data_IF_531680296361
#
_entry.id   IF_531680296361
#
_cell.length_a   1.000
_cell.length_b   1.000
_cell.length_c   1.000
_cell.angle_alpha   90.00
_cell.angle_beta   90.00
_cell.angle_gamma   90.00
#
_symmetry.space_group_name_H-M   'P 1'
#
loop_
_entity.id
_entity.type
_entity.pdbx_description
1 polymer ?
#
# COMPACT_ATOMS: atom_id res chain seq x y z
N UNK A 1 -14.24 0.62 -4.19
CA UNK A 1 -13.34 -0.33 -4.43
C UNK A 1 -11.71 0.71 -3.98
N UNK A 2 -11.31 0.96 -2.87
CA UNK A 2 -9.96 2.38 -3.19
C UNK A 2 -8.86 1.41 -2.13
N UNK A 3 -9.20 0.25 -2.15
CA UNK A 3 -7.57 -0.16 -1.14
C UNK A 3 -7.31 -1.45 -1.32
N UNK A 4 -6.26 -1.90 -3.06
CA UNK A 4 -5.95 -3.06 -2.89
C UNK A 4 -5.37 -3.42 -2.01
N UNK A 5 -6.05 -4.80 -1.40
CA UNK A 5 -5.15 -5.66 -0.39
C UNK A 5 -6.18 -6.84 -0.12
N UNK A 6 -5.19 -8.10 0.24
CA UNK A 6 -5.96 -9.49 0.45
C UNK A 6 -6.32 -9.53 2.11
N UNK A 7 -5.69 -8.91 2.95
CA UNK A 7 -6.06 -8.73 4.57
C UNK A 7 -6.72 -7.53 4.30
N UNK A 8 -7.68 -7.34 5.36
CA UNK A 8 -8.86 -6.54 5.20
C UNK A 8 -8.53 -6.09 6.51
N UNK A 9 -8.52 -4.64 7.01
CA UNK A 9 -8.33 -3.93 8.43
C UNK A 9 -9.86 -5.26 9.35
N UNK A 10 -9.27 -5.16 10.94
CA UNK A 10 -10.51 -5.56 11.44
C UNK A 10 -11.83 -5.71 11.39
N UNK A 11 -12.25 -4.43 10.40
CA UNK A 11 -13.81 -3.85 10.70
C UNK A 11 -14.17 -3.99 8.86
N UNK A 12 -13.25 -4.93 7.93
CA UNK A 12 -13.45 -4.41 6.47
C UNK A 12 -14.27 -6.11 6.19
N UNK A 13 -14.62 -5.68 4.92
CA UNK A 13 -15.13 -7.04 4.55
C UNK A 13 -14.32 -7.53 3.24
N UNK A 14 -14.16 -9.14 3.05
CA UNK A 14 -13.32 -9.78 2.33
C UNK A 14 -13.39 -8.76 0.75
N UNK A 15 -12.06 -8.69 0.24
CA UNK A 15 -12.01 -7.88 -1.72
C UNK A 15 -12.99 -8.63 -1.87
N UNK A 16 -14.00 -7.42 -3.03
CA UNK A 16 -14.68 -7.97 -3.91
C UNK A 16 -14.50 -8.49 -5.49
N UNK A 17 -13.02 -8.87 -4.94
CA UNK A 17 -12.38 -9.28 -6.61
C UNK A 17 -10.90 -9.53 -6.13
N UNK A 18 -9.83 -9.96 -6.86
CA UNK A 18 -8.23 -10.41 -6.60
C UNK A 18 -7.81 -8.56 -6.72
N UNK A 19 -7.00 -8.14 -5.26
CA UNK A 19 -6.50 -7.03 -5.59
C UNK A 19 -5.49 -6.52 -6.98
N UNK A 20 -5.28 -7.53 -7.17
CA UNK A 20 -4.47 -7.12 -9.21
C UNK A 20 -5.24 -6.38 -9.97
N UNK A 21 -6.49 -6.82 -9.49
CA UNK A 21 -7.44 -6.33 -10.94
C UNK A 21 -7.57 -4.85 -10.30
N UNK A 22 -7.97 -5.11 -9.27
CA UNK A 22 -8.09 -3.47 -8.15
C UNK A 22 -7.01 -2.67 -8.64
N UNK A 23 -5.79 -2.80 -8.82
CA UNK A 23 -4.59 -2.15 -8.99
C UNK A 23 -4.86 -1.61 -10.24
N UNK A 24 -4.64 -2.84 -11.24
CA UNK A 24 -4.83 -2.58 -12.53
C UNK A 24 -6.55 -1.48 -13.01
N UNK A 25 -7.42 -1.53 -12.38
CA UNK A 25 -8.50 0.05 -13.02
C UNK A 25 -8.34 0.93 -12.02
N UNK A 26 -7.22 0.92 -11.31
CA UNK A 26 -6.78 2.29 -10.62
C UNK A 26 -5.95 2.35 -11.57
N UNK A 27 -4.78 1.90 -11.93
CA UNK A 27 -4.07 2.44 -12.76
C UNK A 27 -4.84 2.65 -14.05
N UNK A 28 -5.85 2.23 -14.25
CA UNK A 28 -6.63 2.60 -15.74
C UNK A 28 -7.52 3.82 -15.67
N UNK A 29 -8.34 4.07 -14.39
CA UNK A 29 -8.70 5.12 -14.16
C UNK A 29 -8.41 6.06 -14.38
N UNK A 30 -6.38 6.48 -13.35
CA UNK A 30 -6.14 7.37 -13.11
C UNK A 30 -5.51 7.78 -14.64
N UNK A 31 -5.38 7.08 -15.67
CA UNK A 31 -4.95 6.99 -17.19
C UNK A 31 -5.79 8.24 -18.03
N UNK A 32 -6.78 7.54 -17.63
CA UNK A 32 -8.44 7.98 -18.29
C UNK A 32 -8.47 9.76 -17.95
N UNK A 33 -8.54 9.60 -16.79
CA UNK A 33 -8.41 10.82 -16.04
C UNK A 33 -7.26 11.91 -16.54
N UNK A 34 -6.33 11.61 -16.52
CA UNK A 34 -4.58 12.18 -17.15
C UNK A 34 -5.01 12.83 -18.46
N UNK A 35 -5.56 11.64 -19.24
CA UNK A 35 -5.87 11.98 -20.70
C UNK A 35 -6.85 13.08 -20.89
N UNK A 36 -7.82 13.11 -20.57
CA UNK A 36 -9.14 13.92 -20.21
C UNK A 36 -8.69 15.16 -19.76
N UNK A 37 -7.90 15.12 -18.66
CA UNK A 37 -7.07 16.31 -18.04
C UNK A 37 -5.23 16.64 -17.83
N UNK A 38 -5.01 16.85 -19.38
CA UNK A 38 -3.56 17.11 -19.20
C UNK A 38 -3.13 17.93 -18.06
N UNK A 39 -3.37 19.31 -18.32
CA UNK A 39 -2.78 19.91 -17.71
C UNK A 39 -2.96 20.14 -16.08
N UNK A 40 -3.96 18.93 -15.35
CA UNK A 40 -4.23 18.72 -14.04
C UNK A 40 -2.96 17.03 -13.81
N UNK A 41 -2.41 17.98 -12.48
CA UNK A 41 -1.27 16.95 -12.20
C UNK A 41 -1.79 16.09 -11.60
N UNK A 42 -2.10 14.72 -11.71
CA UNK A 42 -2.15 13.65 -11.26
C UNK A 42 -1.25 12.62 -10.16
N UNK A 43 -2.01 12.21 -9.16
CA UNK A 43 -0.95 11.26 -8.54
C UNK A 43 -1.51 9.89 -8.54
N UNK A 44 -0.99 8.66 -9.22
CA UNK A 44 -1.61 7.16 -8.95
C UNK A 44 -1.63 6.72 -7.64
N UNK A 45 -2.65 5.96 -7.26
CA UNK A 45 -2.22 5.28 -5.90
C UNK A 45 -2.64 3.92 -5.91
N UNK A 46 -2.40 3.29 -4.89
CA UNK A 46 -2.70 1.78 -5.04
C UNK A 46 -1.68 0.68 -5.35
N UNK A 47 -0.21 1.10 -5.99
CA UNK A 47 0.90 0.34 -6.33
C UNK A 47 1.31 -0.65 -5.24
N UNK A 48 1.09 -0.58 -3.70
CA UNK A 48 2.16 -0.93 -2.63
C UNK A 48 1.73 -2.77 -2.95
N UNK A 49 0.52 -3.40 -3.63
CA UNK A 49 0.62 -4.73 -3.62
C UNK A 49 1.30 -5.16 -5.33
N UNK A 50 1.98 -4.52 -6.05
CA UNK A 50 2.94 -4.65 -6.95
C UNK A 50 4.19 -5.21 -6.56
N UNK A 51 4.80 -4.87 -4.86
CA UNK A 51 5.70 -5.13 -4.45
C UNK A 51 6.70 -4.95 -5.02
N UNK A 52 7.72 -5.92 -5.68
CA UNK A 52 9.31 -5.89 -6.38
C UNK A 52 8.73 -5.60 -8.13
N UNK A 53 7.46 -5.00 -8.21
CA UNK A 53 6.88 -4.97 -9.61
C UNK A 53 6.90 -3.65 -9.37
N UNK A 54 6.40 -2.78 -8.24
CA UNK A 54 5.91 -1.39 -8.42
C UNK A 54 7.23 -0.58 -9.01
N UNK A 55 7.83 -0.56 -9.12
CA UNK A 55 8.90 0.60 -9.91
C UNK A 55 8.97 0.52 -11.54
N UNK A 56 8.79 -0.60 -11.76
CA UNK A 56 8.69 -1.16 -13.17
C UNK A 56 7.30 -0.57 -13.81
N UNK A 57 6.47 -0.95 -12.72
CA UNK A 57 4.59 -0.63 -13.26
C UNK A 57 4.83 0.90 -13.38
N UNK A 58 5.51 1.23 -11.99
CA UNK A 58 5.09 2.96 -12.06
C UNK A 58 5.94 3.67 -12.79
N UNK A 59 6.90 3.22 -13.80
CA UNK A 59 7.86 3.76 -14.48
C UNK A 59 7.26 3.86 -15.19
N UNK A 60 6.78 2.75 -15.86
CA UNK A 60 5.80 2.32 -16.91
C UNK A 60 4.59 3.37 -17.55
N UNK A 61 4.16 3.90 -15.77
CA UNK A 61 2.57 4.39 -16.36
C UNK A 61 3.46 5.75 -16.52
N UNK A 62 4.20 6.52 -15.35
CA UNK A 62 4.03 7.99 -15.77
C UNK A 62 5.16 8.26 -17.31
N UNK A 63 5.54 7.20 -17.81
CA UNK A 63 6.62 7.32 -19.49
C UNK A 63 5.11 7.53 -20.03
N UNK A 64 4.05 6.49 -19.94
CA UNK A 64 3.04 6.44 -20.87
C UNK A 64 2.25 8.19 -20.47
N UNK A 65 2.42 8.43 -19.87
CA UNK A 65 1.48 9.53 -19.23
C UNK A 65 0.14 9.10 -18.95
N UNK A 66 -0.05 8.26 -17.81
CA UNK A 66 -0.98 7.61 -16.74
C UNK A 66 -0.88 8.19 -15.71
N UNK A 67 0.04 8.61 -15.31
CA UNK A 67 -0.05 9.67 -14.23
C UNK A 67 1.50 10.70 -13.76
N UNK A 68 1.26 11.91 -13.46
CA UNK A 68 2.71 12.49 -13.19
C UNK A 68 3.66 12.04 -12.25
N UNK A 69 2.67 11.67 -11.09
CA UNK A 69 3.46 10.53 -9.95
C UNK A 69 3.16 9.79 -9.25
N UNK A 70 3.82 8.12 -9.17
CA UNK A 70 3.35 7.52 -8.12
C UNK A 70 2.93 7.54 -6.40
N UNK A 71 2.29 7.54 -6.02
CA UNK A 71 2.33 7.56 -4.55
C UNK A 71 2.38 6.69 -3.72
N UNK A 72 3.53 6.30 -2.91
CA UNK A 72 3.31 5.66 -2.13
C UNK A 72 2.66 6.08 -0.43
N UNK A 73 1.68 5.25 -0.42
CA UNK A 73 1.10 5.01 1.59
C UNK A 73 1.72 4.02 1.94
N UNK A 74 1.12 3.26 2.12
CA UNK A 74 1.54 1.59 3.10
C UNK A 74 2.48 1.71 2.92
N UNK A 75 3.19 1.62 1.61
CA UNK A 75 4.95 0.95 1.34
C UNK A 75 5.92 1.78 1.89
N UNK A 76 5.70 2.78 2.59
CA UNK A 76 6.44 3.82 3.03
C UNK A 76 6.64 3.40 4.82
N UNK A 77 5.61 3.06 5.46
CA UNK A 77 5.64 2.70 6.56
C UNK A 77 6.63 1.37 6.43
N UNK A 78 6.73 0.63 5.89
CA UNK A 78 7.49 -0.41 6.01
C UNK A 78 9.31 -0.51 5.23
N UNK A 79 9.15 0.22 4.44
CA UNK A 79 10.01 0.18 3.94
C UNK A 79 10.28 1.90 2.83
N UNK A 80 10.58 2.78 4.13
CA UNK A 80 10.46 4.37 3.68
C UNK A 80 11.55 4.45 2.89
N UNK A 81 12.86 4.03 2.35
CA UNK A 81 14.21 4.33 1.86
C UNK A 81 13.64 4.05 0.19
N UNK A 82 12.67 3.31 -0.01
CA UNK A 82 12.22 2.40 -1.22
C UNK A 82 12.42 3.00 -2.22
N UNK A 83 12.09 4.74 -2.26
CA UNK A 83 12.49 5.66 -3.73
C UNK A 83 13.97 5.94 -4.10
N UNK A 84 14.49 6.05 -2.60
CA UNK A 84 16.11 6.34 -2.62
C UNK A 84 16.79 4.74 -3.64
N UNK A 85 16.32 3.66 -2.77
CA UNK A 85 17.24 2.71 -3.18
C UNK A 85 16.61 2.36 -4.75
N UNK A 86 15.74 2.52 -4.86
CA UNK A 86 14.77 2.09 -6.57
C UNK A 86 15.83 3.36 -7.71
N UNK A 87 16.16 4.41 -6.92
CA UNK A 87 16.77 5.85 -7.61
C UNK A 87 18.01 5.24 -7.73
N UNK A 88 18.89 4.49 -7.11
CA UNK A 88 20.21 4.56 -7.01
C UNK A 88 20.71 2.89 -7.66
N UNK A 89 19.55 2.47 -8.04
CA UNK A 89 19.78 1.63 -8.47
C UNK A 89 20.06 0.01 -7.62
N UNK A 90 19.63 0.36 -6.57
CA UNK A 90 20.40 -0.52 -5.32
C UNK A 90 19.45 -1.66 -5.53
N UNK A 91 19.37 -2.72 -5.03
CA UNK A 91 18.46 -3.82 -4.87
C UNK A 91 17.66 -3.68 -3.32
N UNK A 92 16.47 -3.93 -4.20
CA UNK A 92 14.74 -4.18 -2.93
C UNK A 92 15.32 -4.82 -2.02
N UNK A 93 14.93 -4.22 -0.73
CA UNK A 93 14.87 -5.49 0.28
C UNK A 93 13.30 -6.16 0.44
N UNK A 94 13.96 -7.16 -0.21
CA UNK A 94 12.01 -7.93 0.28
C UNK A 94 11.02 -8.01 1.29
N UNK A 95 12.57 -8.64 2.51
CA UNK A 95 11.40 -7.95 3.57
C UNK A 95 10.90 -7.28 4.23
N UNK A 96 10.63 -5.84 3.51
CA UNK A 96 10.38 -4.90 3.93
C UNK A 96 9.17 -4.33 3.24
N UNK A 97 9.01 -5.36 2.09
CA UNK A 97 7.89 -5.44 1.16
C UNK A 97 6.35 -5.48 1.79
N UNK A 98 5.74 -4.14 1.60
CA UNK A 98 4.12 -4.08 2.17
C UNK A 98 3.26 -5.44 1.93
N UNK A 99 3.25 -6.10 2.82
CA UNK A 99 2.43 -7.70 2.35
C UNK A 99 0.78 -7.47 2.51
N UNK A 100 0.06 -5.82 2.49
CA UNK A 100 -1.23 -5.73 2.69
C UNK A 100 -2.08 -6.50 4.11
N UNK A 101 -1.08 -6.66 5.40
CA UNK A 101 -1.56 -7.03 6.71
C UNK A 101 -2.87 -6.35 6.79
N UNK A 102 -3.00 -5.01 6.99
CA UNK A 102 -4.08 -3.74 7.03
C UNK A 102 -3.74 -3.66 8.46
N UNK A 103 -2.53 -3.51 9.42
CA UNK A 103 -2.72 -3.34 10.50
C UNK A 103 -2.27 -1.65 10.68
N UNK A 104 -1.72 -0.83 9.41
CA UNK A 104 -1.71 0.30 9.57
C UNK A 104 -3.00 1.01 9.37
N UNK A 105 -4.17 0.58 9.17
CA UNK A 105 -5.52 0.39 9.15
C UNK A 105 -6.53 -0.21 10.44
N UNK A 106 -6.07 -0.90 10.76
CA UNK A 106 -6.58 -1.91 12.18
C UNK A 106 -6.13 -0.74 13.22
N UNK A 107 -5.05 -0.41 13.69
CA UNK A 107 -4.55 0.04 14.49
C UNK A 107 -5.29 1.38 14.48
N UNK A 108 -5.41 2.55 13.78
CA UNK A 108 -6.18 4.09 13.90
C UNK A 108 -7.74 3.82 14.06
N UNK A 109 -8.25 2.75 13.66
CA UNK A 109 -9.18 2.26 13.91
C UNK A 109 -10.12 2.18 15.30
N UNK A 110 -8.82 1.50 15.95
CA UNK A 110 -9.54 0.81 17.41
C UNK A 110 -8.42 2.29 18.40
N UNK A 111 -8.28 3.65 17.95
CA UNK A 111 -7.57 4.46 18.71
C UNK A 111 -5.93 4.20 19.01
N UNK A 112 -5.80 2.94 18.59
CA UNK A 112 -3.92 2.38 18.52
C UNK A 112 -3.53 3.54 17.29
N UNK A 113 -1.83 3.89 17.50
CA UNK A 113 -1.27 4.22 16.39
C UNK A 113 -1.35 3.85 15.32
N UNK A 114 -0.86 4.42 14.28
CA UNK A 114 -0.86 3.72 12.78
C UNK A 114 0.74 3.41 12.27
N UNK A 115 0.65 2.38 11.67
CA UNK A 115 2.10 1.87 11.49
C UNK A 115 2.43 0.63 10.95
N UNK A 116 3.31 0.31 10.61
CA UNK A 116 3.71 -0.99 10.27
C UNK A 116 4.14 -2.16 11.08
N UNK A 117 3.14 -2.60 12.23
CA UNK A 117 3.37 -3.70 12.92
C UNK A 117 4.53 -5.09 12.93
N UNK A 118 4.30 -5.43 11.75
CA UNK A 118 4.71 -6.72 11.68
C UNK A 118 5.88 -7.04 10.93
N UNK A 119 6.41 -5.56 9.95
CA UNK A 119 7.35 -5.38 9.56
C UNK A 119 9.06 -3.89 10.23
N UNK A 120 8.47 -3.44 10.18
CA UNK A 120 8.83 -2.19 10.91
C UNK A 120 9.31 -2.31 12.65
N UNK A 121 10.76 -2.74 12.83
CA UNK A 121 11.19 -3.00 14.20
C UNK A 121 10.84 -2.10 15.82
N UNK A 122 10.64 -0.93 15.16
CA UNK A 122 10.35 0.33 16.04
C UNK A 122 8.56 -0.23 16.85
N UNK A 123 7.74 0.07 15.88
CA UNK A 123 6.62 -0.91 15.59
C UNK A 123 6.16 -2.50 16.32
N UNK A 124 7.23 -3.18 15.59
CA UNK A 124 6.92 -4.40 16.48
C UNK A 124 7.67 -4.83 17.93
N UNK A 125 8.48 -3.70 18.54
CA UNK A 125 8.71 -3.51 19.56
C UNK A 125 8.09 -3.17 20.75
N UNK A 126 6.89 -2.30 20.06
CA UNK A 126 6.03 -1.18 21.07
C UNK A 126 5.04 -2.29 21.47
N UNK A 127 4.58 -2.00 22.90
CA UNK A 127 3.73 -2.74 23.29
C UNK A 127 1.92 -2.74 22.59
N UNK A 128 1.83 -1.57 21.72
CA UNK A 128 0.58 -1.85 20.80
C UNK A 128 0.71 -2.68 20.05
N UNK A 129 2.05 -3.04 19.65
CA UNK A 129 1.70 -4.48 18.55
C UNK A 129 0.78 -5.23 19.34
N UNK A 130 0.94 -5.91 20.57
CA UNK A 130 -0.19 -7.03 21.30
C UNK A 130 -1.37 -6.85 20.88
N UNK A 131 -1.94 -5.23 21.67
CA UNK A 131 -2.87 -4.92 21.22
C UNK A 131 -3.91 -5.16 19.96
N UNK A 132 -2.69 -4.82 18.67
CA UNK A 132 -3.10 -4.99 17.36
C UNK A 132 -3.17 -6.23 16.95
N UNK A 133 -2.69 -7.55 17.24
CA UNK A 133 -2.72 -8.07 17.60
C UNK A 133 -4.35 -9.23 18.00
N UNK A 134 -4.25 -8.57 19.44
CA UNK A 134 -6.01 -9.11 19.74
C UNK A 134 -6.97 -8.75 19.33
N UNK A 135 -6.79 -7.28 18.99
CA UNK A 135 -8.04 -6.82 18.25
C UNK A 135 -8.23 -7.57 16.77
N UNK A 136 -7.25 -7.94 15.87
CA UNK A 136 -7.09 -8.85 14.85
C UNK A 136 -7.55 -10.56 14.84
N UNK A 137 -7.38 -10.84 16.34
CA UNK A 137 -7.81 -11.86 16.65
C UNK A 137 -9.48 -11.96 16.70
N UNK A 138 -9.61 -11.08 17.77
CA UNK A 138 -11.09 -11.14 18.12
C UNK A 138 -11.81 -10.75 16.59
N UNK A 139 -11.36 -9.95 16.08
CA UNK A 139 -12.53 -10.24 14.53
C UNK A 139 -12.59 -11.33 13.69
N UNK A 140 -11.57 -12.22 13.36
CA UNK A 140 -11.08 -13.00 12.92
C UNK A 140 -12.41 -14.24 13.07
N UNK A 141 -12.85 -14.02 14.50
CA UNK A 141 -13.88 -15.12 15.12
C UNK A 141 -15.41 -14.70 14.32
N UNK A 142 -15.84 -13.75 13.84
CA UNK A 142 -17.07 -13.54 13.03
C UNK A 142 -16.74 -13.92 11.35
#
# INVERSE_FOLDING_TARGET
IQRPALFPPSDGYQPPEDPLVGVARQIAITAQVKQQCPDLLVVGTGYSYLQEWLPHVARAVVRQGGADFVGLGRMVLSYPQLPADVLQGKTMQRKLFCRTFSDCTTAPRNGVVSGCYPLDSHYKEMPEYQQVMEIKKASAKH
#
